data_IF_736373551573
#
_entry.id   IF_736373551573
#
_cell.length_a   1.000
_cell.length_b   1.000
_cell.length_c   1.000
_cell.angle_alpha   90.00
_cell.angle_beta   90.00
_cell.angle_gamma   90.00
#
_symmetry.space_group_name_H-M   'P 1'
#
loop_
_entity.id
_entity.type
_entity.pdbx_description
1 polymer ?
#
# COMPACT_ATOMS: atom_id res chain seq x y z
N UNK A 1 4.88 -2.43 28.93
CA UNK A 1 4.16 -0.81 28.75
C UNK A 1 3.47 -0.45 27.69
N UNK A 2 2.31 -0.06 27.74
CA UNK A 2 0.84 0.45 27.26
C UNK A 2 1.72 1.02 25.45
N UNK A 3 1.56 0.70 24.73
CA UNK A 3 1.95 1.17 23.18
C UNK A 3 0.83 2.29 22.73
N UNK A 4 -0.08 2.10 23.69
CA UNK A 4 -1.12 3.40 23.32
C UNK A 4 -1.09 4.94 23.66
N UNK A 5 0.24 5.01 24.68
CA UNK A 5 0.31 6.44 25.81
C UNK A 5 0.32 7.33 24.66
N UNK A 6 1.68 7.28 23.38
CA UNK A 6 1.87 8.37 22.75
C UNK A 6 0.93 8.46 21.43
N UNK A 7 -0.02 8.23 21.13
CA UNK A 7 -0.62 8.12 20.00
C UNK A 7 -1.54 9.40 20.13
N UNK A 8 -1.45 10.15 19.25
CA UNK A 8 -2.49 11.63 19.01
C UNK A 8 -3.80 11.19 19.74
N UNK A 9 -4.50 11.57 20.76
CA UNK A 9 -5.60 11.43 20.65
C UNK A 9 -6.65 12.18 19.43
N UNK A 10 -5.75 12.78 18.82
CA UNK A 10 -7.16 12.92 17.55
C UNK A 10 -7.42 12.25 16.53
N UNK A 11 -8.41 11.60 16.19
CA UNK A 11 -8.75 10.77 14.80
C UNK A 11 -9.42 12.32 14.12
N UNK A 12 -8.42 11.79 12.49
CA UNK A 12 -8.52 12.44 12.08
C UNK A 12 -9.81 11.53 11.16
N UNK A 13 -10.39 12.95 10.21
CA UNK A 13 -11.74 12.11 9.04
C UNK A 13 -10.45 12.07 7.68
N UNK A 14 -11.29 11.71 6.79
CA UNK A 14 -10.84 11.31 5.62
C UNK A 14 -10.07 12.44 5.05
N UNK A 15 -11.37 14.01 4.66
CA UNK A 15 -10.78 14.79 4.46
C UNK A 15 -9.39 15.68 5.01
N UNK A 16 -9.59 15.42 6.37
CA UNK A 16 -8.28 15.64 7.31
C UNK A 16 -7.10 15.04 6.80
N UNK A 17 -6.69 13.86 6.76
CA UNK A 17 -5.59 12.66 6.40
C UNK A 17 -5.39 13.82 4.98
N UNK A 18 -6.30 13.76 4.02
CA UNK A 18 -5.73 14.19 2.37
C UNK A 18 -5.04 15.79 2.82
N UNK A 19 -5.50 16.35 3.69
CA UNK A 19 -4.99 17.98 4.19
C UNK A 19 -3.56 17.72 4.63
N UNK A 20 -3.05 16.57 5.35
CA UNK A 20 -2.27 16.71 6.20
C UNK A 20 -1.07 15.71 4.52
N UNK A 21 -1.76 14.84 3.83
CA UNK A 21 -0.91 14.86 2.69
C UNK A 21 -0.37 15.73 1.73
N UNK A 22 -1.19 16.38 1.48
CA UNK A 22 -1.31 17.56 0.78
C UNK A 22 -0.21 18.63 1.40
N UNK A 23 -0.19 18.85 2.50
CA UNK A 23 0.46 19.78 3.26
C UNK A 23 1.89 19.05 2.98
N UNK A 24 2.66 17.99 3.54
CA UNK A 24 3.20 17.30 3.07
C UNK A 24 4.06 17.23 1.96
N UNK A 25 2.94 17.55 0.78
CA UNK A 25 3.44 17.92 -0.43
C UNK A 25 4.00 18.82 -1.29
N UNK A 26 3.27 20.05 -0.76
CA UNK A 26 3.54 21.29 -1.39
C UNK A 26 3.87 22.45 0.05
N UNK A 27 4.09 21.70 1.04
CA UNK A 27 5.03 22.34 1.74
C UNK A 27 6.26 21.92 2.40
N UNK A 28 5.94 20.60 2.42
CA UNK A 28 7.31 20.32 2.72
C UNK A 28 8.14 19.29 1.72
N UNK A 29 7.55 19.45 0.39
CA UNK A 29 8.03 19.22 -0.73
C UNK A 29 8.19 17.28 -0.74
N UNK A 30 7.75 16.52 -0.10
CA UNK A 30 8.21 15.07 -0.14
C UNK A 30 6.70 14.66 -1.39
N UNK A 31 7.52 13.68 -2.30
CA UNK A 31 6.92 13.10 -2.97
C UNK A 31 5.45 12.63 -2.43
N UNK A 32 4.55 12.32 -3.60
CA UNK A 32 3.12 11.86 -3.17
C UNK A 32 3.44 10.31 -2.85
N UNK A 33 4.29 9.89 -4.13
CA UNK A 33 4.46 8.41 -4.05
C UNK A 33 5.92 7.85 -2.86
N UNK A 34 6.41 8.92 -2.39
CA UNK A 34 7.40 8.30 -1.36
C UNK A 34 6.46 8.54 -0.09
N UNK A 35 5.24 9.33 0.05
CA UNK A 35 3.96 9.11 1.74
C UNK A 35 3.51 7.90 1.03
N UNK A 36 3.17 7.16 -0.34
CA UNK A 36 2.68 6.06 -0.68
C UNK A 36 3.78 4.57 -0.52
N UNK A 37 4.93 4.75 -0.11
CA UNK A 37 5.43 3.76 -0.06
C UNK A 37 5.84 3.88 1.56
N UNK A 38 5.99 4.91 1.83
CA UNK A 38 6.17 4.76 3.73
C UNK A 38 4.54 4.26 4.00
N UNK A 39 3.78 4.39 3.73
CA UNK A 39 2.48 3.89 3.93
C UNK A 39 2.61 2.19 4.05
N UNK A 40 2.53 2.16 2.84
CA UNK A 40 2.74 0.43 2.60
C UNK A 40 4.03 -0.14 3.27
N UNK A 41 4.74 0.45 3.53
CA UNK A 41 6.35 -0.59 4.19
C UNK A 41 5.51 -0.15 5.38
N UNK A 42 4.96 0.73 6.36
CA UNK A 42 4.43 0.40 7.79
C UNK A 42 3.97 -0.43 7.79
N UNK A 43 3.11 -0.67 6.43
CA UNK A 43 1.50 -2.14 6.90
C UNK A 43 2.14 -2.96 6.32
N UNK A 44 3.38 -3.31 5.45
CA UNK A 44 4.05 -4.45 5.44
C UNK A 44 4.77 -4.98 6.77
N UNK A 45 5.66 -4.03 7.66
CA UNK A 45 6.60 -3.98 8.15
C UNK A 45 5.43 -5.13 9.83
N UNK A 46 4.18 -4.17 9.97
CA UNK A 46 3.25 -4.88 10.65
C UNK A 46 2.75 -6.14 10.21
N UNK A 47 2.44 -6.53 8.68
CA UNK A 47 1.91 -7.57 8.56
C UNK A 47 2.86 -8.54 9.01
N UNK A 48 4.16 -8.22 8.34
CA UNK A 48 5.25 -9.20 9.23
C UNK A 48 5.56 -9.58 10.76
N UNK A 49 5.27 -8.31 11.65
CA UNK A 49 5.55 -8.67 12.97
C UNK A 49 4.49 -9.72 13.33
N UNK A 50 2.82 -8.94 12.76
CA UNK A 50 1.71 -9.87 13.54
C UNK A 50 1.88 -10.87 13.22
N UNK A 51 2.48 -11.71 11.96
CA UNK A 51 2.05 -12.94 11.36
C UNK A 51 3.51 -13.51 10.44
N UNK A 52 4.20 -13.58 11.12
CA UNK A 52 5.90 -13.49 10.76
C UNK A 52 5.81 -15.17 10.15
N UNK A 53 5.11 -16.44 10.10
CA UNK A 53 5.01 -17.68 9.42
C UNK A 53 4.07 -17.31 8.39
N UNK A 54 3.62 -16.40 7.94
CA UNK A 54 2.88 -16.26 6.63
C UNK A 54 3.99 -16.27 5.65
N UNK A 55 3.77 -17.46 5.15
CA UNK A 55 4.44 -17.39 3.38
C UNK A 55 3.90 -17.05 1.96
N UNK A 56 2.34 -16.82 2.39
CA UNK A 56 1.54 -16.26 1.16
C UNK A 56 0.38 -14.96 1.84
N UNK A 57 0.84 -13.95 0.50
CA UNK A 57 -0.50 -12.47 0.53
C UNK A 57 -1.50 -12.40 -0.06
N UNK A 58 -2.75 -12.71 -0.43
CA UNK A 58 -4.28 -12.46 -0.77
C UNK A 58 -4.13 -11.09 -0.57
N UNK A 59 -3.54 -9.70 -1.57
CA UNK A 59 -3.66 -8.35 -1.68
C UNK A 59 -4.80 -8.06 -2.72
N UNK A 60 -6.28 -7.39 -2.06
CA UNK A 60 -7.09 -7.15 -3.07
C UNK A 60 -6.74 -5.02 -3.19
N UNK A 61 -6.55 -4.98 -4.09
CA UNK A 61 -6.31 -3.42 -4.58
C UNK A 61 -7.43 -2.93 -5.37
N UNK A 62 -7.92 -1.76 -4.63
CA UNK A 62 -8.65 -0.74 -6.01
C UNK A 62 -7.50 -0.03 -6.94
N UNK A 63 -8.67 1.03 -7.51
CA UNK A 63 -7.91 2.08 -8.48
C UNK A 63 -7.23 3.32 -7.85
N UNK A 64 -7.53 3.72 -6.51
CA UNK A 64 -6.83 4.52 -5.79
C UNK A 64 -6.06 4.60 -5.23
N UNK A 65 -5.53 5.57 -4.29
CA UNK A 65 -4.26 5.60 -3.88
C UNK A 65 -3.92 4.53 -2.68
N UNK A 66 -5.36 4.28 -1.77
CA UNK A 66 -5.07 2.82 -1.52
C UNK A 66 -4.36 1.59 -1.62
N UNK A 67 -5.06 1.49 -2.88
CA UNK A 67 -4.95 0.26 -4.08
C UNK A 67 -3.33 0.47 -4.23
N UNK A 68 -2.81 1.84 -4.61
CA UNK A 68 -1.27 1.90 -4.74
C UNK A 68 -0.61 1.29 -3.68
N UNK A 69 -0.96 1.45 -2.38
CA UNK A 69 -0.44 1.05 -1.34
C UNK A 69 -0.28 -0.34 -0.83
N UNK A 70 -1.42 -1.03 -1.49
CA UNK A 70 -1.63 -2.43 -1.76
C UNK A 70 -0.44 -3.05 -2.77
N UNK A 71 -0.36 -2.17 -3.68
CA UNK A 71 0.36 -2.47 -5.28
C UNK A 71 2.05 -2.54 -4.33
N UNK A 72 2.32 -1.40 -3.17
CA UNK A 72 3.92 -1.43 -2.45
C UNK A 72 3.87 -2.78 -1.70
N UNK A 73 3.00 -3.06 -0.86
CA UNK A 73 2.40 -4.29 -0.04
C UNK A 73 2.95 -5.29 -1.23
N UNK A 74 2.48 -5.57 -1.84
CA UNK A 74 3.01 -6.74 -2.86
C UNK A 74 4.14 -6.70 -3.50
N UNK A 75 4.70 -5.38 -4.06
CA UNK A 75 6.38 -5.59 -4.13
C UNK A 75 7.06 -5.62 -3.52
N UNK A 76 6.97 -5.26 -2.37
CA UNK A 76 7.75 -5.89 -1.25
C UNK A 76 7.69 -7.16 -0.82
N UNK A 77 6.63 -8.07 -0.70
CA UNK A 77 6.17 -9.29 -0.42
C UNK A 77 6.83 -10.02 -1.30
N UNK A 78 6.79 -9.60 -2.69
CA UNK A 78 7.75 -10.38 -3.48
C UNK A 78 8.88 -10.56 -3.11
N UNK A 79 9.62 -9.34 -2.88
CA UNK A 79 11.09 -9.30 -2.52
C UNK A 79 11.45 -9.82 -1.63
N UNK A 80 10.81 -10.08 -0.43
CA UNK A 80 11.17 -10.85 0.93
C UNK A 80 10.66 -12.47 0.41
N UNK A 81 10.37 -12.55 -1.09
CA UNK A 81 9.84 -14.05 -1.60
C UNK A 81 9.01 -15.21 -0.69
N UNK A 82 8.05 -14.02 -0.67
CA UNK A 82 6.36 -14.53 -0.04
C UNK A 82 5.66 -14.88 -1.81
N UNK A 83 4.68 -15.68 -1.73
CA UNK A 83 3.84 -15.82 -2.68
C UNK A 83 3.15 -14.85 -2.08
N UNK A 84 2.68 -13.88 -3.66
CA UNK A 84 1.66 -13.26 -3.59
C UNK A 84 0.13 -13.48 -4.78
N UNK A 85 -0.79 -13.50 -4.10
CA UNK A 85 -1.94 -13.54 -4.73
C UNK A 85 -2.11 -12.01 -5.13
N UNK A 86 -2.41 -11.35 -6.29
CA UNK A 86 -3.04 -9.89 -6.29
C UNK A 86 -4.27 -9.51 -6.96
N UNK A 87 -5.19 -8.95 -6.36
CA UNK A 87 -6.24 -8.70 -7.47
C UNK A 87 -6.25 -7.30 -7.36
N UNK A 88 -6.64 -7.05 -8.73
CA UNK A 88 -7.55 -5.45 -8.96
C UNK A 88 -8.99 -5.48 -9.19
N UNK A 89 -9.64 -4.60 -8.21
CA UNK A 89 -10.83 -4.30 -8.67
C UNK A 89 -11.15 -3.17 -8.88
N UNK A 90 -11.67 -3.16 -10.24
CA UNK A 90 -12.09 -1.94 -10.93
C UNK A 90 -10.82 -2.04 -12.68
N UNK A 91 -11.46 -0.84 -13.02
CA UNK A 91 -11.17 -0.74 -14.69
C UNK A 91 -9.49 -0.36 -14.36
N UNK A 92 -8.34 -1.01 -14.65
CA UNK A 92 -6.64 -0.67 -14.64
C UNK A 92 -6.82 1.00 -15.59
N UNK A 93 -7.43 1.26 -16.15
CA UNK A 93 -7.28 2.56 -17.05
C UNK A 93 -7.81 4.02 -16.39
N UNK A 94 -8.12 3.36 -15.34
CA UNK A 94 -8.73 4.62 -13.67
C UNK A 94 -7.31 4.63 -13.10
N UNK A 95 -6.45 3.54 -13.18
CA UNK A 95 -4.95 3.99 -12.54
C UNK A 95 -4.24 4.88 -12.36
N UNK A 96 -3.95 5.89 -11.73
CA UNK A 96 -3.21 7.48 -12.38
C UNK A 96 -2.62 7.63 -11.31
N UNK A 97 -1.17 8.98 -11.62
CA UNK A 97 -0.90 9.22 -10.41
C UNK A 97 0.08 8.44 -9.64
N UNK A 98 0.09 8.39 -8.63
CA UNK A 98 1.01 7.81 -7.89
C UNK A 98 1.03 6.19 -7.62
N UNK A 99 -0.55 6.21 -7.96
CA UNK A 99 -1.06 4.72 -7.75
C UNK A 99 -0.65 3.90 -9.26
N UNK A 100 -0.21 4.72 -10.32
CA UNK A 100 0.47 3.63 -11.48
C UNK A 100 1.91 3.69 -11.45
N UNK A 101 2.65 4.43 -10.30
CA UNK A 101 3.74 4.21 -10.38
C UNK A 101 4.08 2.80 -9.16
N UNK A 102 3.02 2.76 -8.08
CA UNK A 102 3.09 1.20 -7.53
C UNK A 102 3.08 0.22 -8.09
N UNK A 103 2.28 0.38 -9.33
CA UNK A 103 1.77 -0.63 -10.04
C UNK A 103 2.84 -1.00 -10.70
N UNK A 104 4.12 0.32 -11.67
CA UNK A 104 4.78 -0.18 -11.99
C UNK A 104 5.86 -0.53 -11.14
N UNK A 105 6.46 -0.58 -9.82
CA UNK A 105 6.89 -0.86 -9.09
C UNK A 105 6.74 -2.56 -8.18
N UNK A 106 5.52 -2.64 -8.67
CA UNK A 106 4.73 -3.70 -8.49
C UNK A 106 5.21 -4.96 -9.75
N UNK A 107 5.39 -4.55 -10.78
CA UNK A 107 5.53 -5.10 -11.98
C UNK A 107 7.37 -5.35 -12.08
N UNK A 108 7.85 -4.23 -11.68
CA UNK A 108 9.48 -4.54 -11.79
C UNK A 108 9.86 -5.74 -10.97
N UNK A 109 8.83 -5.43 -9.74
CA UNK A 109 9.49 -6.62 -8.60
C UNK A 109 8.70 -7.94 -9.12
N UNK A 110 8.23 -7.95 -9.89
CA UNK A 110 7.63 -9.62 -10.73
C UNK A 110 6.45 -9.98 -10.59
N UNK A 111 5.56 -8.89 -9.60
CA UNK A 111 4.09 -8.82 -9.39
C UNK A 111 2.90 -8.14 -10.52
N UNK A 112 2.12 -9.27 -10.47
CA UNK A 112 1.20 -8.08 -11.43
C UNK A 112 -0.03 -8.87 -10.88
N UNK A 113 -1.02 -8.24 -11.02
CA UNK A 113 -2.42 -8.46 -10.71
C UNK A 113 -2.89 -9.72 -11.72
N UNK A 114 -3.41 -10.99 -11.11
CA UNK A 114 -3.76 -11.66 -11.74
C UNK A 114 -5.51 -11.93 -11.80
N UNK A 115 -5.85 -12.98 -12.82
CA UNK A 115 -7.51 -12.98 -12.93
C UNK A 115 -8.05 -13.34 -11.61
N UNK A 116 -9.23 -12.37 -11.30
CA UNK A 116 -9.81 -12.11 -9.71
C UNK A 116 -10.12 -14.26 -9.93
N UNK A 117 -10.38 -14.76 -10.76
CA UNK A 117 -10.87 -16.48 -10.75
C UNK A 117 -10.43 -17.35 -9.91
N UNK A 118 -8.75 -16.86 -10.24
CA UNK A 118 -7.98 -18.61 -9.61
C UNK A 118 -7.47 -18.43 -8.29
N UNK A 119 -8.55 -18.32 -7.19
CA UNK A 119 -7.97 -18.45 -5.76
C UNK A 119 -8.08 -17.72 -4.52
N UNK A 120 -9.01 -17.20 -4.52
CA UNK A 120 -9.76 -16.29 -3.55
C UNK A 120 -10.88 -17.08 -3.03
#
# INVERSE_FOLDING_TARGET
MSAFADLPTALYDAPATRALDRHAIEVAGIAGFELMQRAGRAAFATLRREWPQAGRLAIVCGTGNNGGDGFVIAALACAEGLEVDLALVGEPARIRGDAALAVAMAATAGVAPGDAADGL
#
